data_IF_640721187560
#
_entry.id   IF_640721187560
#
_cell.length_a   1.000
_cell.length_b   1.000
_cell.length_c   1.000
_cell.angle_alpha   90.00
_cell.angle_beta   90.00
_cell.angle_gamma   90.00
#
_symmetry.space_group_name_H-M   'P 1'
#
loop_
_entity.id
_entity.type
_entity.pdbx_description
1 polymer ?
#
# COMPACT_ATOMS: atom_id res chain seq x y z
N UNK A 1 -53.64 13.22 -27.06
CA UNK A 1 -54.15 11.98 -26.23
C UNK A 1 -54.39 10.85 -27.71
N UNK A 2 -53.27 9.84 -27.90
CA UNK A 2 -53.61 8.68 -28.50
C UNK A 2 -53.16 7.74 -27.26
N UNK A 3 -53.83 6.51 -27.06
CA UNK A 3 -54.05 5.87 -25.92
C UNK A 3 -53.58 4.36 -26.44
N UNK A 4 -52.60 3.58 -26.27
CA UNK A 4 -53.11 2.12 -26.49
C UNK A 4 -51.67 1.66 -27.30
N UNK A 5 -50.46 0.99 -26.46
CA UNK A 5 -49.89 -0.36 -27.04
C UNK A 5 -49.37 -1.08 -26.00
N UNK A 6 -50.57 -1.81 -25.27
CA UNK A 6 -50.07 -2.95 -24.19
C UNK A 6 -49.38 -4.07 -24.95
N UNK A 7 -48.54 -4.91 -24.82
CA UNK A 7 -47.90 -6.60 -24.78
C UNK A 7 -46.44 -6.66 -25.26
N UNK A 8 -46.43 -7.29 -24.26
CA UNK A 8 -44.76 -8.19 -24.62
C UNK A 8 -43.98 -8.52 -22.89
N UNK A 9 -44.71 -9.46 -22.42
CA UNK A 9 -43.98 -10.15 -21.55
C UNK A 9 -43.22 -10.88 -22.62
N UNK A 10 -41.90 -11.54 -22.13
CA UNK A 10 -41.05 -12.30 -22.55
C UNK A 10 -39.99 -12.44 -21.37
N UNK A 11 -40.29 -13.38 -20.46
CA UNK A 11 -39.82 -14.28 -19.15
C UNK A 11 -38.79 -15.32 -20.37
N UNK A 12 -37.64 -14.81 -20.50
CA UNK A 12 -36.11 -15.66 -20.54
C UNK A 12 -35.26 -16.19 -19.77
N UNK A 13 -35.54 -16.61 -18.66
CA UNK A 13 -34.68 -17.95 -18.44
C UNK A 13 -33.36 -17.62 -18.28
N UNK A 14 -33.06 -17.47 -16.85
CA UNK A 14 -31.41 -17.65 -16.11
C UNK A 14 -31.00 -19.24 -16.03
N UNK A 15 -30.27 -19.37 -16.91
CA UNK A 15 -29.49 -20.30 -16.36
C UNK A 15 -28.37 -19.66 -15.58
N UNK A 16 -28.90 -20.44 -15.03
CA UNK A 16 -28.08 -20.74 -13.82
C UNK A 16 -26.46 -21.82 -14.18
N UNK A 17 -25.12 -21.55 -14.59
CA UNK A 17 -24.64 -22.42 -15.18
C UNK A 17 -23.72 -22.29 -13.26
N UNK A 18 -23.67 -23.77 -12.93
CA UNK A 18 -23.30 -24.46 -11.72
C UNK A 18 -21.71 -24.55 -12.29
N UNK A 19 -21.00 -23.45 -11.85
CA UNK A 19 -19.52 -24.01 -11.85
C UNK A 19 -19.52 -24.49 -10.61
N UNK A 20 -18.09 -25.81 -10.96
CA UNK A 20 -17.70 -26.75 -9.55
C UNK A 20 -16.88 -25.60 -8.86
N UNK A 21 -17.26 -26.05 -7.40
CA UNK A 21 -16.36 -25.57 -6.53
C UNK A 21 -15.03 -25.48 -6.59
N UNK A 22 -14.09 -24.83 -7.06
CA UNK A 22 -12.35 -24.98 -7.05
C UNK A 22 -12.34 -24.80 -5.06
N UNK A 23 -12.05 -26.21 -4.51
CA UNK A 23 -11.13 -26.25 -3.61
C UNK A 23 -10.01 -25.37 -2.58
N UNK A 24 -9.91 -24.34 -2.00
CA UNK A 24 -9.10 -23.81 -1.38
C UNK A 24 -7.64 -24.67 -1.48
N UNK A 25 -6.25 -24.11 -1.55
CA UNK A 25 -5.17 -24.82 -0.89
C UNK A 25 -5.29 -25.14 -0.14
N UNK A 26 -4.16 -25.76 0.26
CA UNK A 26 -4.29 -26.05 1.59
C UNK A 26 -2.65 -25.47 2.07
N UNK A 27 -3.04 -24.53 2.87
CA UNK A 27 -1.94 -23.46 3.22
C UNK A 27 -0.91 -24.24 4.24
N UNK A 28 -0.28 -24.98 4.06
CA UNK A 28 0.81 -24.98 4.58
C UNK A 28 1.06 -24.10 5.52
N UNK A 29 1.37 -24.68 7.10
CA UNK A 29 1.81 -23.65 7.99
C UNK A 29 3.12 -23.33 7.52
N UNK A 30 3.56 -21.54 7.53
CA UNK A 30 5.06 -21.15 6.76
C UNK A 30 5.07 -21.41 8.19
N UNK A 31 6.57 -21.61 8.31
CA UNK A 31 7.25 -21.49 9.88
C UNK A 31 7.51 -20.16 9.82
N UNK A 32 7.19 -19.03 10.80
CA UNK A 32 7.99 -17.89 10.62
C UNK A 32 9.26 -18.41 11.64
N UNK A 33 10.18 -17.55 10.55
CA UNK A 33 11.49 -17.71 11.18
C UNK A 33 11.77 -16.56 12.41
N UNK A 34 11.58 -16.73 13.40
CA UNK A 34 12.37 -15.76 14.31
C UNK A 34 13.35 -15.63 14.34
N UNK A 35 13.93 -14.73 13.90
CA UNK A 35 15.42 -14.12 13.93
C UNK A 35 15.88 -13.92 15.75
N UNK A 36 17.29 -14.96 15.95
CA UNK A 36 17.19 -15.10 17.43
C UNK A 36 17.71 -13.67 17.65
N UNK A 37 17.27 -13.45 19.12
CA UNK A 37 17.79 -12.41 19.81
C UNK A 37 19.61 -12.17 19.90
N UNK A 38 20.24 -11.06 19.29
CA UNK A 38 21.78 -10.79 20.48
C UNK A 38 21.21 -9.23 20.20
N UNK A 39 21.04 -8.96 22.12
CA UNK A 39 21.24 -7.59 22.58
C UNK A 39 22.11 -6.69 22.80
N UNK A 40 22.37 -5.88 21.72
CA UNK A 40 23.25 -4.86 21.40
C UNK A 40 22.00 -3.56 22.03
N UNK A 41 23.48 -2.93 22.70
CA UNK A 41 22.89 -1.59 23.49
C UNK A 41 22.43 -1.28 21.69
N UNK A 42 21.05 -0.13 21.54
CA UNK A 42 21.02 0.60 19.83
C UNK A 42 22.08 2.00 20.67
N UNK A 43 23.10 1.64 20.52
CA UNK A 43 23.69 3.27 19.79
C UNK A 43 23.38 3.05 18.08
N UNK A 44 22.13 4.51 18.15
CA UNK A 44 22.24 4.76 17.38
C UNK A 44 23.23 5.30 16.53
N UNK A 45 23.82 4.85 15.72
CA UNK A 45 24.78 5.48 14.96
C UNK A 45 24.13 6.58 14.05
N UNK A 46 24.58 7.87 13.89
CA UNK A 46 23.62 8.86 13.34
C UNK A 46 23.31 8.96 12.01
N UNK A 47 22.16 8.08 11.78
CA UNK A 47 21.99 7.98 10.29
C UNK A 47 21.49 9.09 10.11
N UNK A 48 22.52 9.37 8.90
CA UNK A 48 22.74 10.80 8.20
C UNK A 48 20.91 10.80 7.46
N UNK A 49 20.91 12.29 7.55
CA UNK A 49 19.57 12.88 7.86
C UNK A 49 19.15 12.70 6.32
N UNK A 50 20.42 12.99 5.17
CA UNK A 50 20.36 13.20 3.74
C UNK A 50 20.38 11.64 3.77
N UNK A 51 20.55 10.63 4.05
CA UNK A 51 20.10 9.27 3.34
C UNK A 51 18.73 9.11 4.01
N UNK A 52 17.99 9.02 4.87
CA UNK A 52 16.79 9.25 5.43
C UNK A 52 16.10 10.20 4.06
N UNK A 53 16.24 11.57 3.76
CA UNK A 53 15.75 12.53 3.26
C UNK A 53 15.78 11.45 1.78
N UNK A 54 16.88 10.93 1.12
CA UNK A 54 16.91 10.27 -0.19
C UNK A 54 15.69 9.01 -0.30
N UNK A 55 15.44 8.55 0.73
CA UNK A 55 14.75 7.33 0.84
C UNK A 55 13.34 7.76 0.96
N UNK A 56 12.97 8.67 1.38
CA UNK A 56 11.49 9.84 1.49
C UNK A 56 11.62 10.65 -0.07
N UNK A 57 12.57 10.37 -0.81
CA UNK A 57 12.54 11.60 -1.73
C UNK A 57 11.82 13.19 -1.04
N UNK A 58 12.75 13.24 -0.22
CA UNK A 58 12.62 14.90 0.46
C UNK A 58 13.87 15.79 -0.52
N UNK A 59 13.76 16.81 -0.74
CA UNK A 59 15.39 17.88 -1.14
C UNK A 59 15.19 18.33 0.52
N UNK A 60 16.25 18.43 0.76
CA UNK A 60 16.56 19.17 2.12
C UNK A 60 17.69 20.26 1.53
N UNK A 61 17.38 21.49 2.47
CA UNK A 61 19.10 22.50 2.57
C UNK A 61 19.72 21.74 3.30
N UNK A 62 21.16 22.40 3.63
CA UNK A 62 22.38 22.22 4.43
C UNK A 62 21.70 22.70 6.53
N UNK A 63 21.08 23.96 5.91
CA UNK A 63 20.64 24.49 7.79
C UNK A 63 18.82 23.28 7.60
N UNK A 64 18.17 22.75 7.40
CA UNK A 64 17.59 22.18 7.63
C UNK A 64 17.25 20.66 8.08
N UNK A 65 19.11 20.34 7.19
CA UNK A 65 19.84 19.48 7.98
C UNK A 65 19.91 18.93 9.42
N UNK A 66 20.96 20.39 9.51
CA UNK A 66 21.17 20.79 11.21
C UNK A 66 19.45 21.21 11.68
N UNK A 67 18.64 21.25 11.57
CA UNK A 67 17.96 21.50 12.15
C UNK A 67 17.02 20.11 12.54
N UNK A 68 16.97 19.30 11.73
CA UNK A 68 16.53 18.17 11.77
C UNK A 68 16.73 17.03 12.55
N UNK A 69 18.24 17.15 12.58
CA UNK A 69 19.26 16.14 13.36
C UNK A 69 18.80 15.96 15.02
N UNK A 70 18.98 17.05 15.56
CA UNK A 70 18.58 16.70 17.35
C UNK A 70 16.62 16.57 17.86
N UNK A 71 15.97 16.74 16.22
CA UNK A 71 14.90 16.75 16.53
C UNK A 71 14.43 14.91 16.32
N UNK A 72 15.19 14.43 15.64
CA UNK A 72 15.47 12.95 15.07
C UNK A 72 15.42 12.11 16.17
N UNK A 73 16.99 12.86 16.85
CA UNK A 73 17.56 12.38 17.71
C UNK A 73 16.58 11.86 19.08
N UNK A 74 15.79 13.00 19.08
CA UNK A 74 14.68 12.93 20.56
C UNK A 74 13.63 12.07 20.21
N UNK A 75 13.01 12.12 19.00
CA UNK A 75 12.25 11.57 19.04
C UNK A 75 12.00 9.77 18.76
N UNK A 76 13.49 9.52 18.11
CA UNK A 76 13.79 7.80 18.00
C UNK A 76 14.55 7.68 19.78
N UNK A 77 14.87 8.37 20.16
CA UNK A 77 15.40 8.02 21.88
C UNK A 77 14.06 7.96 22.48
N UNK A 78 13.07 8.79 22.32
CA UNK A 78 11.80 8.60 22.98
C UNK A 78 10.76 7.06 22.27
N UNK A 79 11.13 6.64 21.05
CA UNK A 79 10.58 5.41 20.89
C UNK A 79 11.44 4.66 21.26
N UNK A 80 12.79 4.69 22.13
CA UNK A 80 13.46 4.13 22.65
C UNK A 80 13.03 3.27 23.91
N UNK A 81 12.47 4.01 24.61
CA UNK A 81 11.48 3.46 25.87
C UNK A 81 10.56 2.16 25.66
N UNK A 82 9.96 1.59 24.21
CA UNK A 82 9.33 0.67 23.86
C UNK A 82 10.07 -0.38 24.03
N UNK A 83 11.38 -0.35 24.04
CA UNK A 83 12.54 -1.51 24.55
C UNK A 83 12.59 -2.18 25.43
N UNK A 84 12.26 -1.62 26.68
CA UNK A 84 12.02 -2.02 27.75
C UNK A 84 11.06 -2.95 28.33
N UNK A 85 9.63 -3.35 27.13
CA UNK A 85 8.82 -3.84 26.93
C UNK A 85 8.88 -5.36 26.78
N UNK A 86 8.78 -6.34 27.89
CA UNK A 86 8.90 -7.51 26.94
C UNK A 86 7.66 -8.32 26.26
N UNK A 87 8.08 -8.61 24.58
CA UNK A 87 7.15 -9.27 24.07
C UNK A 87 7.49 -10.18 23.66
N UNK A 88 8.05 -11.58 23.93
CA UNK A 88 8.22 -12.73 23.74
C UNK A 88 7.11 -13.47 23.17
N UNK A 89 5.79 -13.14 24.20
CA UNK A 89 4.74 -13.93 24.13
C UNK A 89 3.95 -13.23 23.66
N UNK A 90 3.56 -12.19 23.21
CA UNK A 90 2.77 -11.45 22.14
C UNK A 90 3.18 -11.50 21.02
N UNK A 91 2.14 -11.73 20.23
CA UNK A 91 1.43 -11.76 18.63
C UNK A 91 1.95 -10.26 18.01
N UNK A 92 2.17 -9.68 16.71
CA UNK A 92 2.44 -8.43 16.09
C UNK A 92 1.05 -8.48 16.14
N UNK A 93 0.08 -7.39 16.48
CA UNK A 93 -1.13 -6.74 15.62
C UNK A 93 -0.97 -5.51 14.52
N UNK A 94 -1.09 -6.78 13.26
CA UNK A 94 -0.94 -6.41 12.01
C UNK A 94 -2.14 -5.63 11.78
N UNK A 95 -3.15 -5.77 12.24
CA UNK A 95 -4.65 -5.31 11.91
C UNK A 95 -5.16 -5.17 13.28
N UNK A 96 -5.81 -4.03 13.56
CA UNK A 96 -6.56 -4.14 14.48
C UNK A 96 -8.22 -4.85 14.54
N UNK A 97 -8.79 -5.49 13.13
CA UNK A 97 -10.20 -6.10 13.31
C UNK A 97 -9.82 -7.64 13.26
N UNK A 98 -10.41 -8.42 13.76
CA UNK A 98 -10.50 -9.73 14.05
C UNK A 98 -10.97 -10.28 12.30
N UNK A 99 -11.15 -9.78 11.15
CA UNK A 99 -11.33 -10.34 10.22
C UNK A 99 -10.96 -11.76 9.80
N UNK A 100 -10.92 -12.57 10.25
CA UNK A 100 -10.94 -14.46 9.57
C UNK A 100 -10.57 -14.27 8.22
N UNK A 101 -11.80 -13.79 7.49
CA UNK A 101 -11.24 -13.89 5.80
C UNK A 101 -11.12 -12.62 5.18
N UNK A 102 -10.14 -13.11 4.66
CA UNK A 102 -9.74 -11.75 3.79
C UNK A 102 -10.71 -11.71 2.73
N UNK A 103 -11.31 -10.24 2.69
CA UNK A 103 -12.07 -9.93 1.67
C UNK A 103 -11.66 -9.65 0.21
N UNK A 104 -11.99 -10.78 -0.90
CA UNK A 104 -11.47 -10.67 -2.05
C UNK A 104 -12.87 -10.01 -3.16
N UNK A 105 -11.80 -9.05 -4.10
CA UNK A 105 -12.88 -8.62 -5.14
C UNK A 105 -13.53 -9.39 -6.08
N UNK A 106 -14.46 -9.99 -6.88
CA UNK A 106 -14.88 -10.52 -7.77
C UNK A 106 -13.89 -9.96 -9.00
N UNK A 107 -14.13 -11.25 -9.83
CA UNK A 107 -13.15 -10.95 -10.82
C UNK A 107 -14.22 -10.80 -11.88
N UNK A 108 -14.84 -9.37 -12.02
CA UNK A 108 -15.40 -9.06 -12.80
C UNK A 108 -14.73 -7.70 -13.34
N UNK A 109 -14.68 -7.64 -14.77
CA UNK A 109 -13.82 -6.36 -15.28
C UNK A 109 -15.48 -5.22 -15.56
N UNK A 110 -15.17 -3.72 -15.00
CA UNK A 110 -15.75 -2.97 -14.49
C UNK A 110 -15.03 -1.90 -15.61
N UNK A 111 -16.02 -0.97 -16.63
CA UNK A 111 -14.94 0.46 -17.08
C UNK A 111 -15.40 1.43 -16.13
N UNK A 112 -13.95 1.98 -16.57
CA UNK A 112 -13.55 3.22 -15.70
C UNK A 112 -14.59 4.73 -16.45
N UNK A 113 -15.34 5.55 -16.48
CA UNK A 113 -16.01 6.01 -17.24
C UNK A 113 -15.17 7.53 -17.46
N UNK A 114 -15.19 8.01 -16.49
CA UNK A 114 -14.46 9.25 -16.05
C UNK A 114 -13.15 9.84 -16.46
N UNK A 115 -12.56 8.88 -17.45
CA UNK A 115 -11.18 8.93 -18.26
C UNK A 115 -10.48 11.02 -18.05
N UNK A 116 -11.69 11.74 -18.22
CA UNK A 116 -11.35 12.84 -18.71
C UNK A 116 -10.56 13.88 -17.28
N UNK A 117 -11.19 13.60 -16.10
CA UNK A 117 -11.31 14.08 -15.18
C UNK A 117 -9.96 13.68 -14.40
N UNK A 118 -9.35 12.47 -14.82
CA UNK A 118 -8.00 11.61 -14.58
C UNK A 118 -7.13 12.93 -14.88
N UNK A 119 -7.29 13.02 -16.45
CA UNK A 119 -6.27 13.93 -16.76
C UNK A 119 -6.04 15.57 -16.60
N UNK A 120 -7.60 15.78 -16.59
CA UNK A 120 -7.28 17.20 -15.68
C UNK A 120 -6.78 17.59 -14.43
N UNK A 121 -6.36 16.41 -13.66
CA UNK A 121 -5.81 16.27 -12.29
C UNK A 121 -4.67 16.10 -12.91
N UNK A 122 -3.66 16.32 -13.53
CA UNK A 122 -2.38 16.16 -14.04
C UNK A 122 -1.90 17.32 -14.77
N UNK A 123 -0.89 17.79 -13.77
CA UNK A 123 -0.26 19.19 -14.42
C UNK A 123 0.09 18.79 -15.74
N UNK A 124 0.64 17.78 -16.71
CA UNK A 124 1.11 17.79 -17.83
C UNK A 124 0.63 17.13 -18.53
N UNK A 125 0.18 16.91 -19.46
CA UNK A 125 -0.30 15.76 -20.47
C UNK A 125 0.15 15.68 -21.87
N UNK A 126 0.49 15.17 -22.64
CA UNK A 126 0.71 15.24 -24.12
C UNK A 126 0.14 13.75 -24.78
N UNK A 127 -0.94 14.60 -25.63
CA UNK A 127 -2.12 13.44 -26.33
C UNK A 127 -2.89 12.50 -25.01
N UNK A 128 -2.74 11.14 -25.29
CA UNK A 128 -3.23 9.81 -24.17
C UNK A 128 -2.31 9.68 -23.10
N UNK A 129 -1.22 10.36 -22.88
CA UNK A 129 -0.25 10.17 -22.02
C UNK A 129 -0.10 11.22 -20.76
N UNK A 130 0.47 10.78 -20.04
CA UNK A 130 1.43 12.14 -18.56
C UNK A 130 2.76 12.13 -18.85
N UNK A 131 2.68 13.15 -19.08
CA UNK A 131 4.61 13.79 -19.43
C UNK A 131 5.00 13.94 -17.75
N UNK A 132 6.66 12.91 -17.70
CA UNK A 132 7.05 12.83 -16.98
C UNK A 132 8.27 13.03 -17.22
N UNK A 133 9.52 13.68 -16.56
CA UNK A 133 10.70 14.12 -16.96
C UNK A 133 11.21 12.42 -16.79
N UNK A 134 12.59 12.66 -18.57
CA UNK A 134 12.81 11.49 -19.09
C UNK A 134 13.91 11.06 -17.73
N UNK A 135 14.30 9.61 -17.64
CA UNK A 135 14.98 9.15 -16.54
C UNK A 135 15.94 8.14 -17.26
N UNK A 136 17.35 9.81 -16.93
CA UNK A 136 18.66 9.47 -17.65
C UNK A 136 19.00 8.36 -16.91
N UNK A 137 19.83 7.31 -17.30
CA UNK A 137 20.82 6.50 -16.01
C UNK A 137 21.89 7.74 -16.25
N UNK A 138 22.38 8.33 -15.08
CA UNK A 138 23.56 9.40 -14.87
C UNK A 138 24.68 8.29 -14.43
N UNK A 139 24.55 7.21 -13.25
CA UNK A 139 25.19 6.23 -12.18
C UNK A 139 25.42 5.32 -12.34
N UNK A 140 25.81 4.46 -13.76
CA UNK A 140 25.99 3.42 -13.68
C UNK A 140 27.68 3.54 -13.72
N UNK A 141 28.40 3.49 -12.46
CA UNK A 141 29.83 3.36 -11.57
C UNK A 141 29.60 2.42 -10.25
#
# INVERSE_FOLDING_TARGET
>A
MVVGMMVGTTLRESARLLLPALAPPSLSRGRFRCCSSSSSSFKFEPSDVLQLAQKACITLTPQEVEDFQPKLQQLVGWFGQLQEVDLDSVLPAVRADNLSQRPLREDVPTPFEERDAIFAAVPETEGPFVKVPKILKENME
#
